data_IF_864246582662
#
_entry.id   IF_864246582662
#
_cell.length_a   1.000
_cell.length_b   1.000
_cell.length_c   1.000
_cell.angle_alpha   90.00
_cell.angle_beta   90.00
_cell.angle_gamma   90.00
#
_symmetry.space_group_name_H-M   'P 1'
#
loop_
_entity.id
_entity.type
_entity.pdbx_description
1 polymer ?
#
# COMPACT_ATOMS: atom_id res chain seq x y z
N UNK A 1 0.14 -16.53 -1.45
CA UNK A 1 0.70 -16.20 -0.25
C UNK A 1 -0.29 -15.26 -0.73
N UNK A 2 -0.65 -14.24 0.79
CA UNK A 2 -1.50 -13.53 0.80
C UNK A 2 -0.79 -11.61 0.55
N UNK A 3 -1.20 -10.51 -0.01
CA UNK A 3 -0.36 -8.93 0.23
C UNK A 3 -1.77 -8.46 0.05
N UNK A 4 -1.24 -7.19 0.54
CA UNK A 4 -1.87 -5.88 0.16
C UNK A 4 -0.89 -5.56 -0.57
N UNK A 5 -1.68 -4.42 -1.66
CA UNK A 5 -1.65 -3.28 -2.02
C UNK A 5 -1.10 -2.09 -1.51
N UNK A 6 -0.50 -1.71 -0.98
CA UNK A 6 -0.85 -0.05 -0.74
C UNK A 6 0.18 1.05 -1.90
N UNK A 7 -0.55 1.41 -1.98
CA UNK A 7 -0.48 3.00 -3.08
C UNK A 7 0.41 4.20 -2.34
N UNK A 8 1.47 4.60 -3.01
CA UNK A 8 1.73 5.52 -2.19
C UNK A 8 2.71 6.67 -2.85
N UNK A 9 2.57 7.88 -2.39
CA UNK A 9 3.33 8.68 -3.14
C UNK A 9 4.39 8.84 -3.93
N UNK A 10 5.29 9.02 -4.52
CA UNK A 10 6.36 8.72 -5.09
C UNK A 10 7.76 9.53 -4.52
N UNK A 11 7.25 10.84 -4.05
CA UNK A 11 8.25 11.36 -3.14
C UNK A 11 7.88 11.46 -1.76
N UNK A 12 6.88 11.64 -1.18
CA UNK A 12 6.66 12.29 0.50
C UNK A 12 5.95 10.57 0.92
N UNK A 13 6.12 9.83 0.23
CA UNK A 13 5.52 8.37 0.66
C UNK A 13 4.32 8.41 2.03
N UNK A 14 3.23 9.39 1.87
CA UNK A 14 1.96 9.68 2.12
C UNK A 14 1.26 8.25 1.35
N UNK A 15 0.32 7.55 2.38
CA UNK A 15 -0.62 6.50 1.75
C UNK A 15 -1.82 7.21 0.68
N UNK A 16 -1.77 6.67 -0.40
CA UNK A 16 -2.43 6.94 -1.32
C UNK A 16 -4.18 6.54 -1.46
N UNK A 17 -3.35 4.86 -1.24
CA UNK A 17 -4.97 4.37 -1.26
C UNK A 17 -4.42 2.47 -0.27
N UNK A 18 -5.14 1.99 -0.12
CA UNK A 18 -4.65 0.79 0.64
C UNK A 18 -6.25 -0.47 0.19
N UNK A 19 -5.47 -1.18 -0.79
CA UNK A 19 -6.30 -2.40 -1.02
C UNK A 19 -6.66 -3.13 -0.37
N UNK A 20 -7.90 -3.91 -0.17
CA UNK A 20 -8.00 -5.21 0.39
C UNK A 20 -7.37 -6.15 0.01
N UNK A 21 -6.69 -7.09 1.35
CA UNK A 21 -5.93 -8.20 1.30
C UNK A 21 -6.52 -9.25 0.43
N UNK A 22 -5.21 -9.53 -1.03
CA UNK A 22 -5.64 -10.53 -1.42
C UNK A 22 -5.26 -11.77 -1.14
N UNK A 23 -6.63 -12.45 -0.41
CA UNK A 23 -6.49 -13.74 1.12
C UNK A 23 -6.32 -15.02 -0.51
N UNK A 24 -5.07 -15.41 -0.22
CA UNK A 24 -4.52 -16.55 -0.77
C UNK A 24 -5.79 -17.95 0.23
N UNK A 25 -5.58 -19.39 -0.22
CA UNK A 25 -6.58 -20.18 0.51
C UNK A 25 -5.64 -20.79 1.92
N UNK A 26 -4.41 -20.51 2.17
CA UNK A 26 -3.81 -20.19 3.33
C UNK A 26 -4.30 -19.56 4.08
N UNK A 27 -4.74 -18.43 4.51
CA UNK A 27 -5.12 -17.21 4.68
C UNK A 27 -5.66 -17.69 6.33
N UNK A 28 -5.57 -17.01 7.32
CA UNK A 28 -5.76 -17.20 8.64
C UNK A 28 -4.76 -18.25 8.98
N UNK A 29 -3.73 -18.92 8.81
CA UNK A 29 -3.00 -20.14 9.17
C UNK A 29 -2.03 -19.43 10.12
N UNK A 30 -1.44 -20.60 10.90
CA UNK A 30 -0.16 -19.87 11.95
C UNK A 30 1.12 -19.82 10.88
N UNK A 31 1.85 -18.67 11.00
CA UNK A 31 2.59 -18.19 10.05
C UNK A 31 2.45 -18.33 8.65
N UNK A 32 1.15 -18.04 8.63
CA UNK A 32 1.30 -17.04 7.06
C UNK A 32 1.01 -15.61 7.19
N UNK A 33 1.97 -14.70 6.88
CA UNK A 33 1.98 -13.33 7.58
C UNK A 33 1.42 -13.10 5.87
N UNK A 34 0.47 -11.53 6.31
CA UNK A 34 -0.02 -11.31 4.84
C UNK A 34 1.36 -9.53 4.40
N UNK A 35 1.79 -10.09 3.39
CA UNK A 35 2.89 -9.27 2.42
C UNK A 35 2.67 -7.95 2.03
N UNK A 36 2.85 -6.88 2.74
CA UNK A 36 2.71 -5.14 1.75
C UNK A 36 3.87 -5.41 0.84
N UNK A 37 2.92 -4.84 -0.28
CA UNK A 37 3.96 -4.48 -2.08
C UNK A 37 2.99 -3.15 -1.57
N UNK A 38 3.92 -2.22 -1.79
CA UNK A 38 4.12 -1.14 -2.54
C UNK A 38 3.86 -0.58 -3.53
N UNK A 39 2.99 0.33 -4.42
CA UNK A 39 2.83 0.68 -5.65
C UNK A 39 2.83 2.25 -5.60
N UNK A 40 3.86 2.65 -6.02
CA UNK A 40 4.50 4.46 -6.49
C UNK A 40 3.00 4.80 -7.44
N UNK A 41 2.15 5.83 -6.74
CA UNK A 41 1.33 6.32 -7.84
C UNK A 41 1.69 7.97 -7.50
N UNK A 42 1.62 8.51 -8.38
CA UNK A 42 2.14 10.50 -8.42
C UNK A 42 3.15 10.34 -7.96
N UNK A 43 3.11 12.10 -8.29
CA UNK A 43 4.61 12.51 -7.25
C UNK A 43 4.46 13.32 -5.93
N UNK A 44 3.37 13.81 -5.15
CA UNK A 44 2.93 14.38 -3.96
C UNK A 44 1.30 14.77 -3.41
N UNK A 45 1.19 14.30 -2.31
CA UNK A 45 -0.39 14.26 -1.83
C UNK A 45 -0.44 16.06 -1.57
N UNK A 46 -1.37 15.96 -1.72
CA UNK A 46 -2.41 17.67 -1.39
C UNK A 46 -1.64 18.21 -0.14
N UNK A 47 -1.37 17.71 0.71
CA UNK A 47 -0.90 18.05 2.03
C UNK A 47 0.69 18.73 1.35
N UNK A 48 1.63 17.98 0.84
CA UNK A 48 3.08 17.99 0.10
C UNK A 48 3.13 18.76 -1.00
N UNK A 49 1.83 18.94 -1.69
CA UNK A 49 1.93 19.22 -3.07
C UNK A 49 1.84 21.47 -3.01
N UNK A 50 2.94 21.53 -2.29
CA UNK A 50 2.88 22.91 -2.30
C UNK A 50 2.92 23.87 -2.94
N UNK A 51 1.81 24.43 -3.64
CA UNK A 51 2.24 26.35 -3.75
C UNK A 51 0.68 26.58 -2.66
N UNK A 52 1.65 27.67 -2.27
CA UNK A 52 0.47 28.64 -1.55
C UNK A 52 0.90 29.88 -2.42
#
# INVERSE_FOLDING_TARGET
MCFVIVERYSVCRCIYYTHAVDMCAAYGTPGHPVQERTVLVGYTCDAHSGYS
#
